data_IF_338069437232
#
_entry.id   IF_338069437232
#
_cell.length_a   1.000
_cell.length_b   1.000
_cell.length_c   1.000
_cell.angle_alpha   90.00
_cell.angle_beta   90.00
_cell.angle_gamma   90.00
#
_symmetry.space_group_name_H-M   'P 1'
#
loop_
_entity.id
_entity.type
_entity.pdbx_description
1 polymer ?
#
# COMPACT_ATOMS: atom_id res chain seq x y z
N UNK A 1 17.83 9.54 30.32
CA UNK A 1 16.37 10.04 29.86
C UNK A 1 15.83 9.28 29.03
N UNK A 2 14.95 8.32 29.20
CA UNK A 2 14.92 6.95 28.18
C UNK A 2 13.42 6.70 27.51
N UNK A 3 13.19 6.49 26.64
CA UNK A 3 12.08 5.60 26.03
C UNK A 3 11.27 6.18 25.55
N UNK A 4 10.77 7.32 24.80
CA UNK A 4 9.62 7.35 24.18
C UNK A 4 9.25 6.86 22.66
N UNK A 5 10.07 5.99 22.40
CA UNK A 5 10.12 5.28 21.06
C UNK A 5 9.25 4.39 20.09
N UNK A 6 8.09 4.23 21.65
CA UNK A 6 7.40 2.72 21.11
C UNK A 6 5.81 3.14 21.80
N UNK A 7 5.01 3.83 21.42
CA UNK A 7 3.89 4.37 21.67
C UNK A 7 2.81 4.60 20.73
N UNK A 8 3.18 5.29 19.64
CA UNK A 8 2.23 5.48 18.14
C UNK A 8 2.16 4.15 17.70
N UNK A 9 0.49 4.09 17.21
CA UNK A 9 -0.16 3.10 17.17
C UNK A 9 0.48 3.33 15.14
N UNK A 10 0.22 2.02 14.56
CA UNK A 10 0.40 2.07 13.00
C UNK A 10 -1.06 2.77 12.51
N UNK A 11 -0.56 3.16 11.11
CA UNK A 11 -1.97 3.72 10.23
C UNK A 11 -2.73 2.55 10.09
N UNK A 12 -2.07 1.58 10.12
CA UNK A 12 -2.81 -0.11 9.59
C UNK A 12 -3.93 -0.45 11.13
N UNK A 13 -2.99 0.00 11.60
CA UNK A 13 -4.30 0.02 13.41
C UNK A 13 -5.38 0.96 13.30
N UNK A 14 -5.45 2.08 13.10
CA UNK A 14 -6.65 2.62 12.47
C UNK A 14 -7.46 2.92 11.32
N UNK A 15 -6.69 1.89 10.33
CA UNK A 15 -7.55 1.45 9.49
C UNK A 15 -8.61 0.20 10.20
N UNK A 16 -8.13 -0.82 10.64
CA UNK A 16 -8.78 -1.78 11.34
C UNK A 16 -9.75 -1.02 12.38
N UNK A 17 -9.48 -0.20 13.23
CA UNK A 17 -10.04 0.80 13.40
C UNK A 17 -11.49 1.12 13.04
N UNK A 18 -11.13 1.85 11.75
CA UNK A 18 -12.18 2.24 10.77
C UNK A 18 -12.66 1.16 10.49
N UNK A 19 -12.63 -0.27 10.21
CA UNK A 19 -13.26 -0.86 9.55
C UNK A 19 -14.32 -1.62 10.62
N UNK A 20 -13.84 -1.40 11.75
CA UNK A 20 -14.33 -2.51 12.96
C UNK A 20 -15.87 -1.19 13.27
N UNK A 21 -15.40 0.08 12.99
CA UNK A 21 -16.44 1.49 12.96
C UNK A 21 -17.28 1.10 12.02
N UNK A 22 -16.89 0.90 10.86
CA UNK A 22 -18.18 0.90 9.78
C UNK A 22 -18.46 -0.55 9.72
N UNK A 23 -18.20 -2.09 9.91
CA UNK A 23 -18.47 -3.11 9.98
C UNK A 23 -19.48 -3.41 10.87
N UNK A 24 -18.80 -3.22 12.28
CA UNK A 24 -19.28 -3.36 13.19
C UNK A 24 -18.08 -4.27 13.74
N UNK A 25 -18.75 -5.23 14.97
CA UNK A 25 -17.67 -6.21 14.86
C UNK A 25 -17.53 -7.72 14.03
N UNK A 26 -16.42 -8.06 14.13
CA UNK A 26 -15.70 -9.00 12.99
C UNK A 26 -14.68 -9.72 13.72
N UNK A 27 -14.22 -10.27 13.16
CA UNK A 27 -12.95 -11.93 13.64
C UNK A 27 -11.85 -10.92 12.61
N UNK A 28 -10.74 -10.99 13.31
CA UNK A 28 -9.39 -10.92 12.26
C UNK A 28 -9.33 -11.35 11.26
N UNK A 29 -9.95 -12.50 10.47
CA UNK A 29 -9.74 -12.74 9.30
C UNK A 29 -10.63 -11.80 8.64
N UNK A 30 -11.91 -11.74 8.76
CA UNK A 30 -12.84 -11.12 7.93
C UNK A 30 -12.10 -9.73 8.03
N UNK A 31 -11.37 -8.99 8.98
CA UNK A 31 -11.08 -7.44 8.46
C UNK A 31 -9.83 -7.61 7.41
N UNK A 32 -9.08 -8.98 7.95
CA UNK A 32 -8.05 -9.26 6.57
C UNK A 32 -8.69 -9.23 5.16
N UNK A 33 -9.65 -9.76 5.38
CA UNK A 33 -10.33 -10.57 4.19
C UNK A 33 -11.05 -9.37 3.01
N UNK A 34 -11.58 -7.77 4.17
CA UNK A 34 -12.38 -6.88 4.03
C UNK A 34 -10.90 -5.83 3.56
N UNK A 35 -9.99 -5.78 4.33
CA UNK A 35 -8.89 -4.95 4.03
C UNK A 35 -8.30 -5.29 2.57
N UNK A 36 -8.34 -6.92 2.08
CA UNK A 36 -7.47 -6.87 0.59
C UNK A 36 -8.79 -6.73 -0.43
N UNK A 37 -10.07 -6.76 -0.16
CA UNK A 37 -10.76 -5.94 -0.99
C UNK A 37 -11.25 -4.54 -1.18
N UNK A 38 -10.66 -3.98 -0.43
CA UNK A 38 -10.68 -2.31 -0.50
C UNK A 38 -9.70 -1.51 0.07
N UNK A 39 -9.07 -1.68 1.47
CA UNK A 39 -7.96 -0.53 1.48
C UNK A 39 -6.92 -0.87 0.67
N UNK A 40 -6.69 -2.48 0.44
CA UNK A 40 -5.53 -2.68 -0.57
C UNK A 40 -5.35 -1.67 -2.12
N UNK A 41 -6.11 -1.25 -2.49
CA UNK A 41 -6.42 -0.46 -3.32
C UNK A 41 -5.29 1.17 -3.48
N UNK A 42 -5.53 1.58 -2.18
CA UNK A 42 -5.03 3.19 -1.91
C UNK A 42 -4.48 2.87 -1.11
N UNK A 43 -3.93 2.33 0.17
CA UNK A 43 -2.85 2.19 1.47
C UNK A 43 -2.46 0.61 1.45
N UNK A 44 -1.45 0.56 2.31
CA UNK A 44 -0.78 -0.80 2.33
C UNK A 44 -2.10 -1.95 2.77
N UNK A 45 -2.21 -3.29 2.15
CA UNK A 45 -2.98 -4.10 3.12
C UNK A 45 -2.06 -4.74 4.28
N UNK A 46 -1.72 -4.52 5.53
CA UNK A 46 -1.24 -5.77 6.33
C UNK A 46 -1.15 -7.09 6.06
N UNK A 47 -0.02 -7.52 6.32
CA UNK A 47 -0.06 -9.23 6.49
C UNK A 47 -1.49 -9.91 7.62
N UNK A 48 -1.63 -11.04 7.38
CA UNK A 48 -2.18 -11.74 8.41
C UNK A 48 -1.25 -11.30 9.87
N UNK A 49 -0.20 -11.95 9.72
CA UNK A 49 0.07 -11.54 11.18
C UNK A 49 0.27 -10.07 12.04
N UNK A 50 0.46 -9.13 10.86
CA UNK A 50 0.65 -7.62 11.11
C UNK A 50 -0.95 -7.20 11.58
N UNK A 51 -2.12 -7.88 10.97
CA UNK A 51 -3.48 -7.63 11.43
C UNK A 51 -3.73 -8.18 13.00
N UNK A 52 -3.34 -9.25 13.20
CA UNK A 52 -3.13 -10.28 14.37
C UNK A 52 -2.75 -9.65 15.60
N UNK A 53 -1.29 -8.95 15.08
CA UNK A 53 -0.20 -8.32 16.09
C UNK A 53 -0.89 -6.44 16.40
N UNK A 54 -1.47 -6.04 15.59
CA UNK A 54 -2.36 -4.74 15.62
C UNK A 54 -3.40 -4.59 16.46
N UNK A 55 -4.34 -5.92 16.25
CA UNK A 55 -5.98 -5.70 16.89
C UNK A 55 -4.94 -6.46 18.53
N UNK A 56 -4.11 -7.46 18.93
CA UNK A 56 -3.42 -7.22 19.87
C UNK A 56 -3.09 -6.14 20.52
N UNK A 57 -2.31 -5.33 20.23
CA UNK A 57 -2.39 -3.90 20.73
C UNK A 57 -3.09 -3.04 20.97
N UNK A 58 -4.17 -3.07 20.06
CA UNK A 58 -5.75 -2.08 20.24
C UNK A 58 -6.32 -3.11 21.23
N UNK A 59 -6.18 -4.06 21.37
CA UNK A 59 -7.14 -4.81 22.92
C UNK A 59 -6.53 -4.25 24.09
N UNK A 60 -4.53 -3.76 23.96
CA UNK A 60 -4.24 -3.86 25.25
C UNK A 60 -4.49 -2.62 25.62
N UNK A 61 -4.58 -1.28 24.79
CA UNK A 61 -4.76 -0.09 24.60
C UNK A 61 -6.23 0.19 25.23
N UNK A 62 -7.50 -0.75 24.62
CA UNK A 62 -8.41 -0.44 25.39
C UNK A 62 -9.48 0.22 24.05
N UNK A 63 -8.79 0.11 22.92
CA UNK A 63 -9.44 0.26 21.75
C UNK A 63 -10.52 -0.36 21.28
N UNK A 64 -10.04 -1.50 21.03
CA UNK A 64 -11.32 -2.72 20.57
C UNK A 64 -11.60 -3.67 22.15
N UNK A 65 -12.77 -4.04 22.23
CA UNK A 65 -12.90 -5.49 22.82
C UNK A 65 -12.52 -7.01 22.29
N UNK A 66 -12.15 -7.67 22.84
CA UNK A 66 -12.35 -9.25 21.71
C UNK A 66 -13.27 -10.00 23.10
N UNK A 67 -13.79 -10.65 22.30
CA UNK A 67 -14.90 -12.12 23.10
C UNK A 67 -14.59 -13.09 22.19
N UNK A 68 -14.34 -14.58 22.62
CA UNK A 68 -14.60 -15.77 22.17
C UNK A 68 -15.58 -16.24 21.94
N UNK A 69 -16.19 -16.90 20.39
CA UNK A 69 -17.11 -18.04 19.80
C UNK A 69 -16.56 -18.90 19.64
N UNK A 70 -17.41 -19.85 20.34
CA UNK A 70 -17.27 -21.76 20.31
C UNK A 70 -17.67 -22.20 19.19
N UNK A 71 -17.09 -22.91 18.61
CA UNK A 71 -17.62 -23.11 17.08
C UNK A 71 -17.01 -24.68 17.13
N UNK A 72 -18.57 -25.36 16.56
CA UNK A 72 -19.28 -26.82 16.96
C UNK A 72 -17.88 -27.79 16.10
N UNK A 73 -17.70 -27.22 15.12
CA UNK A 73 -16.92 -27.87 14.05
C UNK A 73 -15.51 -27.69 13.67
N UNK A 74 -15.39 -25.94 13.97
CA UNK A 74 -13.92 -25.06 13.72
C UNK A 74 -13.39 -24.26 15.19
N UNK A 75 -12.01 -24.27 15.47
CA UNK A 75 -11.22 -23.38 15.80
C UNK A 75 -11.98 -22.56 16.13
N UNK A 76 -12.45 -22.02 17.60
CA UNK A 76 -13.26 -20.65 18.15
C UNK A 76 -12.50 -19.51 17.69
N UNK A 77 -13.37 -18.70 17.45
CA UNK A 77 -13.58 -17.53 16.76
C UNK A 77 -13.56 -16.22 17.22
N UNK A 78 -12.28 -15.64 17.24
CA UNK A 78 -12.16 -14.41 17.96
C UNK A 78 -12.80 -13.47 17.70
N UNK A 79 -13.79 -12.59 18.12
CA UNK A 79 -14.41 -11.59 17.39
C UNK A 79 -14.18 -10.38 18.29
N UNK A 80 -13.90 -8.98 17.51
CA UNK A 80 -13.66 -7.92 17.67
C UNK A 80 -14.41 -6.29 17.67
N UNK A 81 -14.60 -5.88 18.48
CA UNK A 81 -15.61 -5.06 18.63
C UNK A 81 -14.69 -3.75 18.59
N UNK A 82 -14.71 -2.12 18.14
CA UNK A 82 -14.16 -1.25 18.60
C UNK A 82 -14.88 -0.32 19.81
N UNK A 83 -14.40 0.15 20.76
CA UNK A 83 -15.14 0.44 21.86
C UNK A 83 -14.84 2.60 22.11
N UNK A 84 -15.79 3.09 22.90
CA UNK A 84 -15.46 4.82 22.84
C UNK A 84 -14.45 5.16 22.80
N UNK A 85 -13.67 4.76 23.26
CA UNK A 85 -12.29 5.82 23.22
C UNK A 85 -11.13 4.80 21.86
N UNK A 86 -11.65 4.09 21.31
CA UNK A 86 -10.77 3.53 20.09
C UNK A 86 -11.63 4.46 19.05
N UNK A 87 -13.23 4.82 19.23
CA UNK A 87 -13.40 5.84 18.09
C UNK A 87 -12.82 7.18 18.29
N UNK A 88 -12.67 7.53 19.12
CA UNK A 88 -12.36 8.93 19.84
C UNK A 88 -10.83 8.76 18.83
N UNK A 89 -10.04 8.01 19.45
CA UNK A 89 -8.82 7.80 18.67
C UNK A 89 -8.52 7.76 17.28
N UNK A 90 -9.68 7.30 16.88
CA UNK A 90 -10.07 6.99 15.36
C UNK A 90 -10.29 8.60 14.75
N UNK A 91 -11.25 8.87 15.55
CA UNK A 91 -11.47 10.60 14.94
C UNK A 91 -10.31 11.07 15.21
N UNK A 92 -9.96 11.52 16.42
CA UNK A 92 -8.46 12.64 16.59
C UNK A 92 -7.50 12.07 15.11
N UNK A 93 -7.11 10.49 14.82
CA UNK A 93 -6.21 10.38 13.83
C UNK A 93 -6.44 10.56 12.39
N UNK A 94 -8.08 10.90 12.21
CA UNK A 94 -8.44 11.29 11.05
C UNK A 94 -8.53 13.15 11.19
N UNK A 95 -8.53 12.81 11.85
CA UNK A 95 -8.37 14.61 12.08
C UNK A 95 -6.77 15.54 12.25
N UNK A 96 -6.17 14.72 11.80
CA UNK A 96 -4.75 14.87 11.96
C UNK A 96 -4.03 15.70 10.76
N UNK A 97 -3.53 16.88 11.12
CA UNK A 97 -2.99 18.24 10.33
C UNK A 97 -1.45 18.42 10.42
N UNK A 98 -0.23 18.68 9.52
CA UNK A 98 -1.30 18.12 8.12
C UNK A 98 -1.04 16.82 7.86
N UNK A 99 -2.04 16.56 6.40
CA UNK A 99 -1.98 15.02 6.19
C UNK A 99 -0.92 14.70 5.68
N UNK A 100 -0.11 13.39 6.23
CA UNK A 100 1.05 13.20 5.56
C UNK A 100 1.48 13.06 3.98
N UNK A 101 2.68 13.93 3.25
CA UNK A 101 2.62 13.51 2.08
C UNK A 101 2.64 12.18 1.55
N UNK A 102 1.96 11.34 0.59
CA UNK A 102 1.92 10.24 0.25
C UNK A 102 3.34 9.36 0.04
N UNK A 103 3.55 8.45 0.46
CA UNK A 103 5.04 7.74 0.31
C UNK A 103 4.88 6.90 -1.30
N UNK A 104 5.33 7.05 -2.17
CA UNK A 104 5.21 6.11 -3.26
C UNK A 104 6.37 5.40 -3.78
N UNK A 105 5.96 3.99 -3.37
CA UNK A 105 6.50 2.76 -3.53
C UNK A 105 6.26 1.86 -4.43
N UNK A 106 6.76 2.25 -5.83
CA UNK A 106 6.42 1.48 -7.15
C UNK A 106 7.37 0.90 -7.45
N UNK A 107 7.16 -0.87 -7.23
CA UNK A 107 8.39 -1.86 -8.06
C UNK A 107 8.18 -1.86 -9.40
N UNK A 108 7.39 -1.36 -9.98
CA UNK A 108 7.68 -1.47 -11.37
C UNK A 108 8.61 -0.35 -12.18
N UNK A 109 8.12 0.97 -11.70
CA UNK A 109 9.27 2.14 -11.73
C UNK A 109 10.73 1.70 -11.68
N UNK A 110 10.60 1.26 -10.19
CA UNK A 110 11.99 0.99 -10.13
C UNK A 110 12.96 -0.27 -10.85
N UNK A 111 11.93 -0.99 -11.49
CA UNK A 111 12.30 -2.28 -12.31
C UNK A 111 12.55 -1.53 -13.50
N UNK A 112 11.77 -0.80 -14.23
CA UNK A 112 11.90 0.00 -15.60
C UNK A 112 13.29 1.10 -15.33
N UNK A 113 13.39 1.26 -14.09
CA UNK A 113 14.61 2.72 -13.85
C UNK A 113 16.25 1.31 -14.19
N UNK A 114 15.77 0.67 -13.95
CA UNK A 114 17.36 -0.51 -13.66
C UNK A 114 16.78 -1.69 -14.79
N UNK A 115 16.15 -1.21 -16.11
CA UNK A 115 15.73 -1.61 -17.20
C UNK A 115 16.84 -2.50 -17.49
N UNK A 116 17.85 -1.43 -18.22
CA UNK A 116 19.16 -2.79 -18.78
C UNK A 116 19.83 -3.52 -18.03
N UNK A 117 19.39 -3.97 -16.44
CA UNK A 117 19.96 -5.05 -16.25
C UNK A 117 18.99 -6.38 -15.95
N UNK A 118 18.31 -6.17 -16.89
CA UNK A 118 17.21 -7.41 -17.06
C UNK A 118 16.80 -7.53 -18.29
N UNK A 119 16.83 -9.06 -18.75
CA UNK A 119 16.75 -9.44 -19.84
C UNK A 119 15.70 -9.24 -20.97
N UNK A 120 15.50 -8.44 -22.15
CA UNK A 120 14.37 -7.48 -22.67
C UNK A 120 13.02 -8.29 -22.51
N UNK A 121 13.07 -10.01 -22.38
CA UNK A 121 12.36 -10.70 -23.37
C UNK A 121 11.55 -11.21 -21.52
N UNK A 122 12.32 -10.61 -20.54
CA UNK A 122 11.82 -10.87 -18.59
C UNK A 122 11.12 -9.63 -18.53
N UNK A 123 11.53 -8.30 -18.58
CA UNK A 123 11.09 -7.04 -18.78
C UNK A 123 9.72 -7.19 -19.65
N UNK A 124 9.67 -7.66 -20.24
CA UNK A 124 8.23 -7.25 -21.48
C UNK A 124 7.48 -7.68 -21.24
N UNK A 125 7.85 -9.23 -20.45
CA UNK A 125 6.53 -10.22 -19.65
C UNK A 125 6.14 -9.44 -18.30
N UNK A 126 7.17 -8.75 -17.86
CA UNK A 126 6.67 -8.16 -16.50
C UNK A 126 5.94 -7.36 -16.39
N UNK A 127 5.77 -6.46 -17.65
CA UNK A 127 5.14 -4.93 -18.08
C UNK A 127 3.75 -5.62 -18.40
N UNK A 128 3.63 -7.05 -19.42
CA UNK A 128 2.62 -7.18 -19.99
C UNK A 128 1.88 -7.85 -18.43
N UNK A 129 2.16 -8.22 -17.55
CA UNK A 129 1.59 -8.58 -16.11
C UNK A 129 1.12 -7.71 -15.41
N UNK A 130 2.15 -6.67 -15.61
CA UNK A 130 1.84 -5.12 -14.88
C UNK A 130 0.40 -4.57 -15.30
N UNK A 131 -0.02 -4.68 -17.23
CA UNK A 131 -1.21 -3.89 -17.99
C UNK A 131 -2.26 -4.97 -17.48
N UNK A 132 -2.29 -6.32 -17.36
CA UNK A 132 -3.05 -7.02 -17.68
C UNK A 132 -3.96 -7.34 -15.77
N UNK A 133 -3.05 -6.72 -14.97
CA UNK A 133 -3.70 -6.86 -13.41
C UNK A 133 -4.08 -5.58 -13.55
N UNK A 134 -3.71 -4.04 -14.22
CA UNK A 134 -4.49 -2.69 -14.16
C UNK A 134 -5.66 -2.90 -14.60
N UNK A 135 -5.56 -3.86 -16.16
CA UNK A 135 -7.06 -3.72 -17.02
C UNK A 135 -7.83 -4.67 -16.00
N UNK A 136 -7.83 -5.82 -15.34
CA UNK A 136 -8.55 -6.50 -14.33
C UNK A 136 -8.99 -5.31 -12.85
N UNK A 137 -7.89 -4.76 -12.64
CA UNK A 137 -8.37 -4.00 -11.86
C UNK A 137 -9.52 -2.72 -12.04
N UNK A 138 -9.13 -2.14 -13.47
CA UNK A 138 -9.72 -1.37 -13.84
C UNK A 138 -11.56 -1.98 -13.99
N UNK A 139 -11.53 -3.01 -14.67
CA UNK A 139 -13.04 -3.35 -14.67
C UNK A 139 -14.00 -3.40 -13.61
N UNK A 140 -12.44 -4.27 -12.63
CA UNK A 140 -13.75 -4.23 -11.24
C UNK A 140 -14.18 -3.00 -10.55
N UNK A 141 -13.17 -2.02 -10.87
CA UNK A 141 -13.68 -0.73 -10.47
C UNK A 141 -15.28 -0.16 -11.04
N UNK A 142 -15.08 -0.08 -12.47
CA UNK A 142 -16.12 0.29 -13.27
C UNK A 142 -17.45 -0.65 -13.10
N UNK A 143 -17.26 -1.77 -12.38
CA UNK A 143 -18.26 -2.86 -11.96
C UNK A 143 -18.76 -2.34 -10.19
N UNK A 144 -18.00 -1.90 -9.64
CA UNK A 144 -18.45 -1.35 -8.32
C UNK A 144 -18.92 0.01 -8.53
N UNK A 145 -18.41 0.80 -9.67
CA UNK A 145 -19.31 2.05 -9.23
C UNK A 145 -20.27 2.08 -10.12
N UNK A 146 -20.91 1.61 -10.99
CA UNK A 146 -21.81 0.81 -11.27
C UNK A 146 -22.78 0.62 -10.35
N UNK A 147 -22.91 -0.36 -9.12
CA UNK A 147 -23.42 -1.00 -8.81
C UNK A 147 -23.70 0.60 -7.29
N UNK A 148 -23.04 1.27 -7.02
CA UNK A 148 -22.92 1.79 -6.06
C UNK A 148 -23.39 3.35 -6.59
N UNK A 149 -23.68 3.67 -7.91
CA UNK A 149 -24.38 4.73 -9.04
C UNK A 149 -25.62 5.21 -8.18
N UNK A 150 -25.70 6.50 -7.86
CA UNK A 150 -26.83 7.21 -6.95
C UNK A 150 -27.19 7.17 -5.85
N UNK A 151 -26.13 5.67 -5.37
CA UNK A 151 -26.38 5.78 -3.51
C UNK A 151 -25.11 7.19 -2.80
N UNK A 152 -26.47 8.01 -2.49
CA UNK A 152 -26.06 9.02 -1.76
C UNK A 152 -24.65 8.82 -0.59
N UNK A 153 -25.07 7.56 0.46
CA UNK A 153 -24.18 7.37 1.05
C UNK A 153 -22.93 6.56 1.00
N UNK A 154 -22.51 6.47 -0.25
CA UNK A 154 -21.59 6.10 -0.97
C UNK A 154 -20.32 7.37 -1.55
N UNK A 155 -20.98 8.10 -1.17
CA UNK A 155 -19.85 9.47 -1.67
C UNK A 155 -18.39 9.30 -1.52
N UNK A 156 -18.18 9.10 -0.68
CA UNK A 156 -16.77 8.91 0.18
C UNK A 156 -16.08 7.55 -0.18
N UNK A 157 -16.96 6.85 -0.65
CA UNK A 157 -16.28 5.65 -1.15
C UNK A 157 -16.16 5.74 -2.56
N UNK A 158 -17.31 6.18 -3.35
CA UNK A 158 -16.88 6.59 -4.92
C UNK A 158 -15.89 7.73 -4.96
N UNK A 159 -16.04 8.29 -4.40
CA UNK A 159 -14.61 9.33 -4.29
C UNK A 159 -13.24 9.09 -4.69
N UNK A 160 -13.27 7.74 -3.20
CA UNK A 160 -11.67 6.82 -3.47
C UNK A 160 -11.53 5.77 -4.61
N UNK A 161 -13.03 5.41 -4.98
CA UNK A 161 -13.19 4.65 -6.66
C UNK A 161 -12.73 5.38 -7.44
N UNK A 162 -13.04 6.32 -7.60
CA UNK A 162 -12.77 7.45 -8.96
C UNK A 162 -11.25 7.57 -8.81
N UNK A 163 -10.43 7.56 -7.59
CA UNK A 163 -9.01 7.65 -7.82
C UNK A 163 -8.39 5.89 -8.49
N UNK A 164 -8.77 4.94 -7.73
CA UNK A 164 -8.42 3.93 -8.51
C UNK A 164 -8.76 3.40 -10.04
N UNK A 165 -10.13 4.07 -10.46
CA UNK A 165 -9.88 4.04 -11.41
C UNK A 165 -8.94 4.84 -12.91
N UNK A 166 -8.53 6.23 -11.60
CA UNK A 166 -7.90 7.16 -12.50
C UNK A 166 -6.19 6.29 -12.70
N UNK A 167 -5.79 6.12 -11.50
CA UNK A 167 -4.54 5.22 -11.43
C UNK A 167 -4.41 4.21 -12.17
N UNK A 168 -5.72 3.10 -12.27
CA UNK A 168 -5.22 1.94 -13.12
C UNK A 168 -5.26 2.27 -14.70
N UNK A 169 -5.93 3.50 -15.67
CA UNK A 169 -6.07 4.02 -16.62
C UNK A 169 -4.70 4.44 -16.49
N UNK A 170 -3.78 5.40 -16.09
CA UNK A 170 -2.76 5.98 -15.84
C UNK A 170 -1.47 4.53 -15.93
N UNK A 171 -1.81 3.77 -15.27
CA UNK A 171 -0.74 2.42 -15.10
C UNK A 171 -0.71 1.71 -16.57
N UNK A 172 -2.31 1.92 -17.37
CA UNK A 172 -2.43 1.08 -18.68
C UNK A 172 -1.79 2.02 -19.50
N UNK A 173 -1.87 3.10 -19.74
CA UNK A 173 -1.51 3.76 -20.48
C UNK A 173 0.36 4.71 -20.36
N UNK A 174 0.58 4.36 -19.39
CA UNK A 174 2.36 4.26 -18.71
C UNK A 174 2.85 3.16 -19.54
N UNK A 175 2.21 1.95 -18.99
CA UNK A 175 2.97 0.59 -19.64
C UNK A 175 2.85 0.43 -21.54
N UNK A 176 1.56 0.95 -22.02
CA UNK A 176 2.11 1.40 -23.25
C UNK A 176 2.82 2.24 -24.09
N UNK A 177 2.79 3.44 -23.22
CA UNK A 177 4.27 3.94 -23.46
C UNK A 177 5.59 3.30 -23.56
N UNK A 178 5.58 2.47 -21.82
CA UNK A 178 6.98 1.92 -22.08
C UNK A 178 6.97 0.82 -23.28
N UNK A 179 6.20 -0.06 -23.66
CA UNK A 179 6.47 -1.19 -24.05
C UNK A 179 6.38 0.10 -25.57
N UNK A 180 5.82 0.91 -26.10
CA UNK A 180 6.48 1.56 -27.61
C UNK A 180 7.70 2.01 -27.48
N UNK A 181 8.23 2.58 -26.21
CA UNK A 181 9.62 3.08 -26.38
C UNK A 181 10.43 1.65 -26.48
N UNK A 182 10.91 0.68 -25.63
CA UNK A 182 11.48 -0.25 -26.21
C UNK A 182 11.04 -1.29 -27.41
N UNK A 183 10.25 -1.10 -27.60
CA UNK A 183 9.71 -1.58 -29.40
C UNK A 183 11.17 -0.57 -30.38
N UNK A 184 11.01 0.41 -29.99
CA UNK A 184 11.83 1.54 -31.44
C UNK A 184 12.84 1.38 -30.31
N UNK A 185 13.56 1.37 -29.56
CA UNK A 185 14.78 1.16 -29.30
C UNK A 185 15.96 -0.50 -29.81
N UNK A 186 15.19 -0.97 -30.30
CA UNK A 186 15.86 -2.28 -30.88
C UNK A 186 16.05 -3.58 -30.23
N UNK A 187 17.03 -4.53 -30.27
CA UNK A 187 17.39 -5.54 -29.56
C UNK A 187 18.90 -5.10 -29.15
N UNK A 188 19.37 -3.74 -29.40
CA UNK A 188 21.07 -3.70 -29.48
C UNK A 188 20.91 -2.80 -28.53
N UNK A 189 20.12 -1.86 -27.71
CA UNK A 189 20.38 -0.85 -26.42
C UNK A 189 20.93 -1.57 -25.41
N UNK A 190 20.29 -2.95 -25.14
CA UNK A 190 20.29 -3.46 -23.35
C UNK A 190 20.87 -4.64 -23.42
N UNK A 191 22.07 -5.15 -24.32
CA UNK A 191 22.91 -5.66 -24.19
C UNK A 191 23.98 -5.07 -23.72
N UNK A 192 24.31 -3.96 -23.71
CA UNK A 192 25.59 -3.21 -23.46
C UNK A 192 26.03 -3.73 -22.10
N UNK A 193 26.98 -3.56 -21.57
CA UNK A 193 27.24 -3.84 -20.50
C UNK A 193 27.25 -2.67 -19.76
N UNK A 194 26.53 -2.97 -18.33
CA UNK A 194 26.23 -1.44 -18.19
C UNK A 194 27.56 -0.41 -17.77
N UNK A 195 27.30 0.98 -17.94
CA UNK A 195 28.24 1.47 -17.96
C UNK A 195 28.97 1.66 -16.23
N UNK A 196 30.53 1.11 -16.30
CA UNK A 196 31.04 1.64 -15.19
C UNK A 196 30.64 2.53 -14.12
N UNK A 197 30.01 3.04 -13.32
CA UNK A 197 30.01 4.03 -12.62
C UNK A 197 31.11 5.12 -13.11
N UNK A 198 31.70 6.16 -12.97
CA UNK A 198 32.46 6.89 -13.19
C UNK A 198 32.66 6.78 -11.75
N UNK A 199 33.49 6.71 -10.98
CA UNK A 199 34.07 6.72 -9.42
C UNK A 199 35.04 7.90 -9.62
N UNK A 200 34.02 8.92 -9.71
CA UNK A 200 34.73 10.38 -9.09
C UNK A 200 35.72 10.27 -8.02
N UNK A 201 36.58 9.71 -8.33
CA UNK A 201 38.12 9.65 -7.27
C UNK A 201 38.44 11.09 -7.55
N UNK A 202 38.66 12.03 -7.35
CA UNK A 202 39.65 12.72 -6.68
C UNK A 202 39.86 14.13 -6.98
N UNK A 203 39.53 14.89 -6.25
CA UNK A 203 40.42 16.40 -6.05
C UNK A 203 39.79 17.14 -4.45
N UNK A 204 40.08 16.20 -3.63
CA UNK A 204 39.87 16.95 -2.37
C UNK A 204 41.54 17.22 -1.27
N UNK A 205 42.63 17.63 -2.51
CA UNK A 205 43.72 17.55 -1.14
C UNK A 205 43.15 18.40 -0.40
N UNK A 206 43.29 18.28 1.01
CA UNK A 206 43.34 19.06 2.16
C UNK A 206 44.75 18.94 2.67
N UNK A 207 45.66 19.98 2.06
CA UNK A 207 47.42 20.20 2.65
C UNK A 207 46.74 20.53 3.93
N UNK A 208 47.58 19.77 5.02
CA UNK A 208 47.50 20.25 6.95
C UNK A 208 48.75 21.39 7.12
N UNK A 209 48.39 21.58 8.17
CA UNK A 209 49.41 22.00 8.94
C UNK A 209 49.96 23.49 9.44
N UNK A 210 48.87 24.03 10.28
CA UNK A 210 49.50 24.94 10.83
C UNK A 210 50.41 24.93 12.23
N UNK A 211 51.90 25.01 12.46
CA UNK A 211 52.65 25.44 13.33
C UNK A 211 53.63 25.83 13.16
N UNK A 212 54.68 26.88 13.77
CA UNK A 212 54.92 26.68 15.24
C UNK A 212 54.20 27.92 15.90
#
# INVERSE_FOLDING_TARGET
>A
MSGEWNRSLSDNAYALLGLLGVLGERSGYELKKVADQSIRYFYWSPSRSQVYRALHQLERLGYVTAREVEQESLPDKRLYRITPAGESALRAWLARRPLPPDEIRSPATLVIFFGDLVPREVLLEQLHDLRQRAEADLARFLEIESRIAGDPRALFRRLVLRRGIADARETIAWVDEVLAALAQAGPGSSDAPPAQPETAAGQGAVAGDERP
#
